data_IF_664044979548
#
_entry.id   IF_664044979548
#
_cell.length_a   1.000
_cell.length_b   1.000
_cell.length_c   1.000
_cell.angle_alpha   90.00
_cell.angle_beta   90.00
_cell.angle_gamma   90.00
#
_symmetry.space_group_name_H-M   'P 1'
#
loop_
_entity.id
_entity.type
_entity.pdbx_description
1 polymer ?
#
# COMPACT_ATOMS: atom_id res chain seq x y z
N UNK A 1 10.95 11.14 4.19
CA UNK A 1 12.31 10.66 4.99
C UNK A 1 11.89 10.88 6.64
N UNK A 2 12.08 10.37 7.26
CA UNK A 2 12.25 10.42 8.63
C UNK A 2 13.35 11.26 9.51
N UNK A 3 13.38 12.05 9.44
CA UNK A 3 14.30 12.93 10.42
C UNK A 3 14.21 13.97 12.08
N UNK A 4 15.40 13.71 12.22
CA UNK A 4 15.71 14.00 13.95
C UNK A 4 15.56 15.66 13.64
N UNK A 5 14.55 15.70 14.62
CA UNK A 5 14.74 17.48 14.95
C UNK A 5 15.51 17.61 16.37
N UNK A 6 16.29 18.55 16.10
CA UNK A 6 16.88 18.81 17.66
C UNK A 6 16.12 19.54 18.36
N UNK A 7 16.44 18.93 19.54
CA UNK A 7 15.76 19.75 20.76
C UNK A 7 15.65 21.06 20.60
N UNK A 8 14.69 21.15 21.56
CA UNK A 8 14.80 23.01 22.11
C UNK A 8 14.49 23.22 23.72
N UNK A 9 15.85 23.32 23.73
CA UNK A 9 16.12 23.81 25.37
C UNK A 9 14.43 24.46 26.12
N UNK A 10 14.27 24.32 27.01
CA UNK A 10 13.10 24.44 27.23
C UNK A 10 13.02 25.92 28.38
N UNK A 11 12.12 26.62 28.34
CA UNK A 11 11.82 27.76 29.75
C UNK A 11 11.57 27.56 31.06
N UNK A 12 11.12 25.93 31.43
CA UNK A 12 10.75 25.73 32.46
C UNK A 12 11.48 25.91 33.82
N UNK A 13 11.67 26.16 34.89
CA UNK A 13 12.67 26.46 35.83
C UNK A 13 12.86 25.04 36.65
N UNK A 14 14.02 24.88 37.24
CA UNK A 14 13.95 23.93 38.29
C UNK A 14 14.14 24.67 39.12
N UNK A 15 12.94 24.23 40.03
CA UNK A 15 12.65 24.97 41.11
C UNK A 15 13.61 25.12 42.60
N UNK A 16 14.20 23.37 42.59
CA UNK A 16 15.38 23.41 43.41
C UNK A 16 16.61 24.33 43.40
N UNK A 17 17.13 24.29 42.12
CA UNK A 17 18.13 24.84 41.72
C UNK A 17 18.27 26.37 41.82
N UNK A 18 16.90 27.07 41.47
CA UNK A 18 16.54 28.48 41.23
C UNK A 18 16.26 28.67 42.74
N UNK A 19 15.58 27.77 43.87
CA UNK A 19 15.95 28.62 45.39
C UNK A 19 17.34 28.47 46.04
N UNK A 20 18.09 27.58 45.57
CA UNK A 20 19.75 27.41 46.01
C UNK A 20 20.48 28.72 45.44
N UNK A 21 20.08 28.80 44.31
CA UNK A 21 21.26 30.05 43.51
C UNK A 21 20.37 31.44 43.87
N UNK A 22 19.27 31.78 44.53
CA UNK A 22 18.66 32.72 44.87
C UNK A 22 18.83 32.92 46.41
N UNK A 23 19.34 32.02 47.03
CA UNK A 23 19.92 31.65 48.61
C UNK A 23 20.86 32.36 48.32
N UNK A 24 22.26 31.78 47.65
CA UNK A 24 23.06 32.20 47.76
C UNK A 24 23.98 33.49 47.16
N UNK A 25 22.90 33.57 46.22
CA UNK A 25 23.06 35.66 45.67
C UNK A 25 22.70 36.54 46.90
N UNK A 26 21.47 36.33 47.74
CA UNK A 26 20.83 37.17 49.01
C UNK A 26 21.91 37.14 49.82
N UNK A 27 22.66 35.69 50.22
CA UNK A 27 24.05 35.75 50.98
C UNK A 27 25.13 36.44 50.44
N UNK A 28 25.26 36.60 49.60
CA UNK A 28 26.64 37.19 49.15
C UNK A 28 26.88 38.11 48.67
N UNK A 29 25.04 39.32 48.94
CA UNK A 29 24.74 40.45 48.58
C UNK A 29 24.93 40.87 46.92
N UNK A 30 24.74 40.24 46.33
CA UNK A 30 24.57 40.36 45.14
C UNK A 30 23.10 40.83 44.37
N UNK A 31 23.20 41.90 44.03
CA UNK A 31 21.94 42.72 43.50
C UNK A 31 21.36 42.01 42.42
N UNK A 32 21.59 41.35 41.47
CA UNK A 32 21.41 40.80 40.22
C UNK A 32 22.01 39.35 40.04
N UNK A 33 21.15 38.13 39.46
CA UNK A 33 21.68 36.68 38.88
C UNK A 33 20.86 36.19 38.04
N UNK A 34 21.73 35.76 37.32
CA UNK A 34 21.37 34.94 35.89
C UNK A 34 20.95 33.85 35.81
N UNK A 35 19.23 33.25 36.13
CA UNK A 35 19.02 32.01 36.22
C UNK A 35 19.58 30.91 35.03
N UNK A 36 20.21 31.32 33.94
CA UNK A 36 20.77 30.71 32.79
C UNK A 36 21.95 30.55 32.66
N UNK A 37 22.63 31.53 32.81
CA UNK A 37 24.37 31.16 33.87
C UNK A 37 24.69 30.58 35.00
N UNK A 38 23.36 30.06 35.61
CA UNK A 38 23.84 29.30 36.59
C UNK A 38 23.03 27.44 36.34
N UNK A 39 22.62 27.73 34.88
CA UNK A 39 21.59 26.30 34.76
C UNK A 39 20.63 26.37 35.29
N UNK A 40 19.53 27.28 35.81
CA UNK A 40 18.20 27.17 36.61
C UNK A 40 17.17 26.36 35.72
N UNK A 41 17.41 26.33 34.77
CA UNK A 41 16.25 25.75 33.78
C UNK A 41 16.59 23.88 33.31
N UNK A 42 15.56 23.52 33.60
CA UNK A 42 15.58 21.74 33.12
C UNK A 42 15.86 21.35 31.75
N UNK A 43 16.83 20.56 32.03
CA UNK A 43 17.24 20.03 30.24
C UNK A 43 16.21 19.06 29.81
N UNK A 44 16.60 19.14 28.57
CA UNK A 44 15.39 17.58 27.75
C UNK A 44 16.26 16.41 28.47
N UNK A 45 15.37 15.39 28.32
CA UNK A 45 15.52 14.41 28.55
C UNK A 45 16.23 13.41 27.78
N UNK A 46 15.93 13.57 26.46
CA UNK A 46 16.38 13.49 25.15
C UNK A 46 17.35 14.25 24.30
N UNK A 47 18.27 13.73 23.18
CA UNK A 47 18.63 14.68 22.56
C UNK A 47 18.83 14.01 21.53
N UNK A 48 18.96 14.96 19.89
CA UNK A 48 19.13 14.41 18.62
C UNK A 48 20.18 13.76 18.44
N UNK A 49 21.13 13.19 18.95
CA UNK A 49 22.15 12.49 19.48
C UNK A 49 22.06 11.08 20.15
N UNK A 50 20.68 10.84 20.72
CA UNK A 50 20.42 9.89 21.59
C UNK A 50 20.44 8.56 21.07
N UNK A 51 21.04 7.12 20.82
CA UNK A 51 21.14 6.27 20.42
C UNK A 51 19.79 5.70 19.63
N UNK A 52 18.62 5.36 21.09
CA UNK A 52 17.71 5.28 20.31
C UNK A 52 16.97 5.54 19.21
N UNK A 53 16.93 7.13 19.53
CA UNK A 53 16.30 7.81 18.84
C UNK A 53 16.82 7.83 17.21
N UNK A 54 17.79 7.56 17.17
CA UNK A 54 18.52 7.33 15.93
C UNK A 54 17.66 6.23 15.11
N UNK A 55 18.12 4.89 16.24
CA UNK A 55 17.47 3.50 15.74
C UNK A 55 15.91 3.85 15.04
N UNK A 56 15.49 4.06 16.29
CA UNK A 56 14.01 4.48 15.97
C UNK A 56 13.93 5.18 13.81
N UNK A 57 14.61 6.15 13.83
CA UNK A 57 14.21 7.43 12.69
C UNK A 57 15.15 6.08 11.24
N UNK A 58 16.08 5.47 12.26
CA UNK A 58 16.81 4.48 10.83
C UNK A 58 15.82 3.17 10.58
N UNK A 59 15.00 2.62 11.31
CA UNK A 59 13.78 1.63 11.25
C UNK A 59 13.17 2.12 10.51
N UNK A 60 12.49 3.57 11.14
CA UNK A 60 11.07 3.93 10.35
C UNK A 60 11.14 4.44 8.69
N UNK A 61 12.76 4.90 8.41
CA UNK A 61 12.88 5.37 7.22
C UNK A 61 13.28 3.91 6.47
N UNK A 62 14.38 2.68 6.86
CA UNK A 62 14.26 1.61 6.29
C UNK A 62 13.07 1.14 5.59
N UNK A 63 11.78 1.03 6.68
CA UNK A 63 10.92 -0.05 6.54
C UNK A 63 9.78 0.93 5.41
N UNK A 64 10.31 2.48 5.43
CA UNK A 64 9.38 2.76 4.56
C UNK A 64 9.88 3.41 3.11
N UNK A 65 11.24 2.91 3.00
CA UNK A 65 11.50 3.48 1.66
C UNK A 65 11.18 2.56 0.44
N UNK A 66 10.00 1.39 0.73
CA UNK A 66 9.79 0.14 -0.39
C UNK A 66 8.95 1.67 -1.52
N UNK A 67 8.68 0.79 -2.59
CA UNK A 67 7.66 1.90 -3.59
C UNK A 67 7.69 0.35 -4.55
N UNK A 68 6.27 0.34 -4.49
CA UNK A 68 5.67 -0.78 -5.51
C UNK A 68 4.70 -0.31 -6.54
N UNK A 69 4.68 0.06 -7.65
CA UNK A 69 3.77 0.28 -8.51
C UNK A 69 3.41 -1.30 -9.16
N UNK A 70 2.02 -1.32 -8.99
CA UNK A 70 0.81 -2.43 -9.42
C UNK A 70 0.68 -1.62 -10.62
N UNK A 71 1.17 -2.85 -11.87
CA UNK A 71 0.58 -2.38 -13.55
C UNK A 71 -0.12 -3.23 -13.43
N UNK A 72 -1.60 -2.95 -14.33
CA UNK A 72 -3.00 -3.88 -14.47
C UNK A 72 -3.11 -3.20 -16.16
N UNK A 73 -2.09 -2.91 -16.85
CA UNK A 73 -1.74 -2.89 -18.24
C UNK A 73 -2.71 -1.34 -18.43
N UNK A 74 -3.59 -1.20 -18.63
CA UNK A 74 -4.60 0.05 -18.69
C UNK A 74 -4.34 0.85 -17.55
N UNK A 75 -4.50 0.64 -16.20
CA UNK A 75 -4.07 1.63 -15.09
C UNK A 75 -3.34 0.77 -14.00
N UNK A 76 -2.61 1.60 -13.43
CA UNK A 76 -1.93 1.36 -12.19
C UNK A 76 -2.09 1.94 -10.69
N UNK A 77 -1.49 1.46 -9.42
CA UNK A 77 -1.47 1.93 -8.61
C UNK A 77 -0.83 1.74 -7.36
N UNK A 78 0.20 2.50 -7.01
CA UNK A 78 1.20 2.69 -6.24
C UNK A 78 1.53 2.83 -4.72
N UNK A 79 2.05 1.90 -4.60
CA UNK A 79 1.94 1.70 -2.41
C UNK A 79 3.72 2.22 -2.76
N UNK A 80 3.49 3.54 -2.08
CA UNK A 80 4.87 4.17 -1.11
C UNK A 80 4.35 4.48 0.31
N UNK A 81 5.73 5.23 0.87
CA UNK A 81 5.76 5.61 2.31
C UNK A 81 4.57 6.31 2.75
N UNK A 82 3.93 7.03 1.90
CA UNK A 82 2.75 7.29 2.94
C UNK A 82 1.60 6.66 3.27
N UNK A 83 1.19 5.37 2.59
CA UNK A 83 0.73 4.27 2.92
C UNK A 83 1.42 3.98 4.28
N UNK A 84 2.70 3.21 3.88
CA UNK A 84 3.35 2.14 4.23
C UNK A 84 3.62 3.07 6.06
N UNK A 85 3.96 4.24 6.18
CA UNK A 85 3.87 4.94 7.75
C UNK A 85 2.77 4.78 8.59
N UNK A 86 1.86 4.45 7.98
CA UNK A 86 0.63 4.08 8.77
C UNK A 86 0.40 2.56 9.10
N UNK A 87 1.20 1.23 8.62
CA UNK A 87 1.47 0.41 8.93
C UNK A 87 2.30 0.09 9.83
N UNK A 88 3.42 1.02 10.62
CA UNK A 88 4.50 0.74 11.56
C UNK A 88 3.39 0.90 12.50
N UNK A 89 4.10 -0.43 13.70
CA UNK A 89 3.68 -0.11 15.03
C UNK A 89 5.36 -1.10 15.63
N UNK A 90 5.25 -1.04 17.14
CA UNK A 90 6.00 -1.22 18.19
C UNK A 90 5.61 -2.65 18.65
N UNK A 91 6.68 -3.54 18.49
CA UNK A 91 6.91 -5.40 18.83
C UNK A 91 7.12 -4.80 20.39
N UNK A 92 7.15 -6.48 21.01
CA UNK A 92 7.03 -6.15 21.92
C UNK A 92 8.93 -5.77 22.62
N UNK A 93 9.53 -5.74 22.04
CA UNK A 93 10.91 -5.18 22.36
C UNK A 93 11.37 -2.96 22.11
N UNK A 94 10.00 -3.16 21.43
CA UNK A 94 9.59 -1.44 21.43
C UNK A 94 10.73 -1.39 19.92
N UNK A 95 10.85 -1.94 18.98
CA UNK A 95 11.12 -1.64 17.26
C UNK A 95 10.35 -1.98 16.95
N UNK A 96 10.27 -0.79 15.96
CA UNK A 96 9.07 -0.68 14.35
C UNK A 96 9.19 -2.06 13.71
N UNK A 97 8.40 -2.50 13.73
CA UNK A 97 8.03 -3.14 12.56
C UNK A 97 6.76 -3.05 11.68
N UNK A 98 6.14 -3.95 10.40
CA UNK A 98 5.34 -3.17 10.25
C UNK A 98 4.12 -4.33 10.08
N UNK A 99 2.51 -3.57 10.09
CA UNK A 99 1.65 -4.54 10.38
C UNK A 99 1.27 -5.81 9.38
N UNK A 100 1.31 -6.93 9.68
CA UNK A 100 0.89 -7.54 8.42
C UNK A 100 -0.62 -7.45 7.78
N UNK A 101 -1.16 -7.31 8.95
CA UNK A 101 -2.65 -7.52 9.06
C UNK A 101 -3.09 -5.93 8.40
N UNK A 102 -2.16 -5.19 8.32
CA UNK A 102 -2.38 -4.26 7.16
C UNK A 102 -2.37 -4.42 5.74
N UNK A 103 -0.86 -4.87 5.72
CA UNK A 103 -0.60 -5.26 3.93
C UNK A 103 -1.57 -6.06 3.94
N UNK A 104 -2.10 -7.49 4.43
CA UNK A 104 -3.05 -8.09 4.05
C UNK A 104 -4.63 -7.19 3.47
N UNK A 105 -4.58 -5.80 4.53
CA UNK A 105 -5.83 -5.11 4.17
C UNK A 105 -5.97 -4.81 2.73
N UNK A 106 -4.22 -3.85 2.28
CA UNK A 106 -3.98 -2.87 1.46
C UNK A 106 -4.30 -4.28 0.56
N UNK A 107 -3.82 -5.66 0.28
CA UNK A 107 -3.73 -6.44 -0.66
C UNK A 107 -4.66 -6.84 -1.29
N UNK A 108 -6.45 -6.94 0.18
CA UNK A 108 -7.41 -7.38 -0.29
C UNK A 108 -8.14 -6.25 -0.90
N UNK A 109 -7.75 -4.66 -0.77
CA UNK A 109 -8.63 -3.90 -1.30
C UNK A 109 -8.04 -3.35 -2.83
N UNK A 110 -7.04 -3.92 -2.92
CA UNK A 110 -6.31 -4.35 -4.24
C UNK A 110 -7.13 -5.25 -5.50
N UNK A 111 -7.69 -6.31 -4.70
CA UNK A 111 -8.39 -7.20 -5.44
C UNK A 111 -10.01 -6.54 -5.63
N UNK A 112 -10.48 -5.88 -4.19
CA UNK A 112 -11.61 -4.94 -4.89
C UNK A 112 -11.55 -4.45 -5.73
N UNK A 113 -10.50 -3.60 -6.24
CA UNK A 113 -10.47 -2.60 -6.76
C UNK A 113 -10.79 -3.27 -8.71
N UNK A 114 -9.48 -3.94 -8.50
CA UNK A 114 -9.28 -4.65 -9.88
C UNK A 114 -9.53 -6.52 -10.34
N UNK A 115 -9.87 -7.10 -9.64
CA UNK A 115 -10.13 -8.47 -9.83
C UNK A 115 -11.85 -8.45 -10.75
N UNK A 116 -11.39 -9.00 -11.64
CA UNK A 116 -12.45 -9.17 -12.78
C UNK A 116 -13.13 -11.02 -12.45
N UNK A 117 -13.09 -11.99 -12.31
CA UNK A 117 -13.61 -13.16 -11.96
C UNK A 117 -14.44 -13.18 -11.75
N UNK A 118 -15.21 -13.63 -12.03
CA UNK A 118 -16.76 -13.28 -12.33
C UNK A 118 -17.76 -12.75 -12.37
N UNK A 119 -16.80 -11.34 -12.88
CA UNK A 119 -17.66 -10.15 -12.73
C UNK A 119 -18.71 -10.14 -13.92
N UNK A 120 -19.79 -9.20 -14.00
CA UNK A 120 -20.63 -9.15 -14.69
C UNK A 120 -20.41 -7.89 -15.79
N UNK A 121 -20.23 -8.66 -17.58
CA UNK A 121 -19.59 -8.18 -18.27
C UNK A 121 -20.89 -7.27 -19.35
N UNK A 122 -20.82 -6.32 -19.97
CA UNK A 122 -21.87 -6.46 -21.53
C UNK A 122 -20.74 -6.33 -22.49
N UNK A 123 -21.21 -7.49 -23.42
CA UNK A 123 -20.86 -7.75 -24.46
C UNK A 123 -21.67 -7.65 -25.80
N UNK A 124 -20.99 -6.89 -26.85
CA UNK A 124 -21.45 -6.67 -28.45
C UNK A 124 -21.37 -7.76 -28.73
N UNK A 125 -22.65 -8.67 -29.26
CA UNK A 125 -22.86 -9.99 -30.09
C UNK A 125 -22.39 -9.74 -31.91
N UNK A 126 -22.60 -10.52 -32.42
CA UNK A 126 -21.99 -10.56 -33.85
C UNK A 126 -22.96 -9.62 -34.40
N UNK A 127 -24.18 -9.75 -34.33
CA UNK A 127 -25.12 -8.96 -34.63
C UNK A 127 -25.45 -7.56 -34.13
N UNK A 128 -24.60 -6.82 -33.44
CA UNK A 128 -24.82 -5.97 -32.77
C UNK A 128 -25.37 -5.82 -31.36
N UNK A 129 -26.30 -6.49 -31.09
CA UNK A 129 -27.17 -6.79 -29.32
C UNK A 129 -26.07 -6.42 -28.40
N UNK A 130 -26.79 -5.98 -27.86
CA UNK A 130 -25.74 -5.87 -26.69
C UNK A 130 -26.46 -7.17 -25.53
N UNK A 131 -25.54 -7.81 -24.49
CA UNK A 131 -26.06 -9.04 -24.18
C UNK A 131 -25.05 -8.89 -22.53
N UNK A 132 -25.67 -9.38 -21.40
CA UNK A 132 -25.36 -9.15 -20.28
C UNK A 132 -24.76 -10.30 -19.92
N UNK A 133 -23.32 -10.81 -19.82
CA UNK A 133 -22.47 -12.10 -19.06
C UNK A 133 -22.62 -11.88 -17.81
N UNK A 134 -23.41 -12.78 -17.16
CA UNK A 134 -22.85 -12.90 -15.35
C UNK A 134 -22.53 -13.89 -14.94
N UNK A 135 -21.77 -13.46 -14.31
CA UNK A 135 -20.61 -14.56 -13.15
C UNK A 135 -19.70 -15.07 -14.41
N UNK A 136 -19.75 -16.61 -14.41
CA UNK A 136 -18.78 -17.27 -14.51
C UNK A 136 -17.38 -17.41 -14.03
N UNK A 137 -16.54 -18.25 -14.44
CA UNK A 137 -14.98 -19.09 -13.94
C UNK A 137 -14.00 -18.26 -14.92
N UNK A 138 -14.13 -17.08 -15.74
CA UNK A 138 -13.15 -16.08 -16.15
C UNK A 138 -12.83 -14.61 -15.62
N UNK A 139 -11.72 -14.02 -15.85
CA UNK A 139 -11.22 -13.34 -15.35
C UNK A 139 -10.06 -13.14 -14.53
N UNK A 140 -10.03 -12.45 -14.15
CA UNK A 140 -8.59 -12.19 -13.48
C UNK A 140 -8.44 -11.84 -11.63
N UNK A 141 -8.27 -12.52 -11.00
CA UNK A 141 -8.20 -12.50 -8.89
C UNK A 141 -7.12 -12.81 -8.93
N UNK A 142 -6.82 -11.83 -8.03
CA UNK A 142 -5.42 -11.92 -6.88
C UNK A 142 -5.27 -12.76 -6.32
N UNK A 143 -3.80 -13.30 -6.22
CA UNK A 143 -3.88 -14.56 -5.32
C UNK A 143 -3.39 -13.87 -4.08
N UNK A 144 -4.63 -13.50 -3.09
CA UNK A 144 -4.15 -12.54 -1.88
C UNK A 144 -2.98 -13.12 -0.69
N UNK A 145 -2.99 -14.48 -0.51
CA UNK A 145 -2.14 -14.45 -0.18
C UNK A 145 -0.72 -14.76 -0.48
N UNK A 146 -0.37 -15.56 -1.57
CA UNK A 146 0.73 -15.47 -1.96
C UNK A 146 1.40 -13.61 -2.22
N UNK A 147 0.37 -12.87 -2.56
CA UNK A 147 1.01 -11.26 -2.85
C UNK A 147 1.07 -10.48 -2.00
N UNK A 148 0.08 -11.10 -0.48
CA UNK A 148 0.01 -10.39 0.69
C UNK A 148 1.81 -10.78 1.39
N UNK A 149 2.02 -12.10 1.32
CA UNK A 149 3.49 -12.63 1.69
C UNK A 149 4.67 -12.10 0.80
N UNK A 150 4.40 -11.63 -0.46
CA UNK A 150 5.70 -11.15 -1.32
C UNK A 150 5.71 -9.61 -0.98
N UNK A 151 4.84 -9.07 -0.83
CA UNK A 151 4.89 -7.24 -0.46
C UNK A 151 5.16 -7.16 0.89
N UNK A 152 4.62 -8.17 1.94
CA UNK A 152 5.18 -7.79 3.22
C UNK A 152 6.94 -8.13 3.10
N UNK A 153 7.60 -8.86 2.61
CA UNK A 153 8.87 -9.24 2.73
C UNK A 153 9.36 -8.10 1.79
N UNK A 154 8.70 -7.82 0.70
CA UNK A 154 9.55 -6.41 -0.18
C UNK A 154 9.76 -5.35 0.40
N UNK A 155 8.38 -4.84 2.03
CA UNK A 155 8.27 -3.46 2.36
C UNK A 155 9.63 -4.02 3.36
N UNK A 156 9.78 -5.20 3.79
CA UNK A 156 11.24 -5.62 4.93
C UNK A 156 12.40 -5.02 3.98
N UNK A 157 12.41 -5.43 3.04
CA UNK A 157 13.73 -5.05 1.75
C UNK A 157 13.83 -3.85 1.19
N UNK A 158 13.05 -2.58 1.59
CA UNK A 158 13.06 -1.76 0.97
C UNK A 158 12.99 -1.90 -0.85
N UNK A 159 12.45 -2.66 -1.31
CA UNK A 159 12.02 -2.93 -2.35
C UNK A 159 11.37 -1.73 -3.42
N UNK A 160 12.01 -1.54 -4.89
CA UNK A 160 11.34 -0.41 -6.00
C UNK A 160 11.07 -1.20 -7.07
N UNK A 161 9.89 -1.39 -7.33
CA UNK A 161 9.88 -2.34 -8.39
C UNK A 161 8.28 -2.15 -9.03
N UNK A 162 8.21 -2.28 -10.31
CA UNK A 162 7.35 -2.42 -11.18
C UNK A 162 6.48 -3.69 -11.56
N UNK A 163 5.30 -3.90 -11.17
CA UNK A 163 4.96 -5.46 -10.99
C UNK A 163 3.58 -5.85 -11.85
N UNK A 164 2.80 -6.78 -11.83
CA UNK A 164 1.58 -6.74 -11.67
C UNK A 164 1.94 -7.67 -10.39
N UNK A 165 0.79 -8.05 -9.90
CA UNK A 165 0.98 -8.96 -8.69
C UNK A 165 0.63 -10.37 -9.06
N UNK A 166 0.72 -11.13 -7.82
CA UNK A 166 0.53 -13.09 -7.90
C UNK A 166 -1.04 -13.27 -7.80
N UNK A 167 -1.14 -13.90 -9.47
CA UNK A 167 -3.07 -13.64 -9.45
C UNK A 167 -3.39 -15.33 -9.32
N UNK A 168 -4.11 -15.71 -9.07
CA UNK A 168 -4.86 -17.12 -8.80
C UNK A 168 -5.56 -17.12 -9.93
N UNK A 169 -6.22 -16.61 -10.72
CA UNK A 169 -6.72 -16.64 -11.40
C UNK A 169 -6.54 -15.59 -12.74
N UNK A 170 -6.46 -15.94 -14.00
CA UNK A 170 -6.12 -15.27 -15.01
C UNK A 170 -6.83 -15.07 -16.69
N UNK A 171 -7.62 -14.03 -16.91
CA UNK A 171 -7.68 -14.10 -17.86
C UNK A 171 -6.82 -13.81 -19.68
N UNK A 172 -6.99 -13.70 -20.76
CA UNK A 172 -6.94 -13.60 -21.33
C UNK A 172 -5.87 -12.22 -21.82
N UNK A 173 -6.90 -10.86 -21.07
CA UNK A 173 -6.92 -9.76 -21.52
C UNK A 173 -6.91 -9.25 -20.05
N UNK A 174 -6.26 -8.41 -20.39
CA UNK A 174 -6.01 -7.23 -18.96
C UNK A 174 -6.21 -6.09 -19.03
N UNK A 175 -7.01 -5.75 -19.95
CA UNK A 175 -7.61 -4.49 -19.80
C UNK A 175 -9.00 -4.21 -19.53
N UNK A 176 -9.70 -2.82 -19.21
CA UNK A 176 -11.13 -2.87 -18.70
C UNK A 176 -12.24 -3.84 -19.03
N UNK A 177 -11.75 -4.18 -20.65
CA UNK A 177 -11.94 -5.15 -21.91
C UNK A 177 -11.63 -6.42 -21.41
N UNK A 178 -11.49 -6.99 -20.35
CA UNK A 178 -11.11 -8.33 -20.18
C UNK A 178 -11.40 -9.41 -21.20
N UNK A 179 -12.39 -9.55 -22.24
CA UNK A 179 -12.94 -10.08 -22.83
C UNK A 179 -11.87 -10.57 -24.04
N UNK A 180 -11.12 -9.08 -24.39
CA UNK A 180 -10.61 -8.92 -25.53
C UNK A 180 -11.02 -8.59 -26.88
N UNK A 181 -10.42 -9.31 -27.77
CA UNK A 181 -10.59 -9.23 -29.40
C UNK A 181 -10.29 -10.62 -30.16
N UNK A 182 -10.33 -11.41 -28.94
CA UNK A 182 -9.89 -12.93 -29.36
C UNK A 182 -10.84 -13.90 -28.67
N UNK A 183 -12.47 -14.08 -29.49
CA UNK A 183 -13.22 -15.38 -29.01
C UNK A 183 -14.13 -15.80 -29.90
N UNK A 184 -14.60 -16.98 -29.36
CA UNK A 184 -15.78 -17.56 -30.10
C UNK A 184 -16.59 -16.95 -29.50
N UNK A 185 -18.12 -17.04 -30.01
CA UNK A 185 -19.31 -16.53 -30.52
C UNK A 185 -20.19 -17.80 -30.77
N UNK A 186 -20.80 -18.56 -29.93
CA UNK A 186 -22.17 -19.19 -30.07
C UNK A 186 -23.51 -18.73 -29.47
N UNK A 187 -24.33 -18.70 -30.82
CA UNK A 187 -25.62 -17.81 -30.90
C UNK A 187 -26.64 -19.49 -31.06
N UNK A 188 -26.91 -19.82 -29.53
CA UNK A 188 -28.13 -20.79 -29.46
C UNK A 188 -29.13 -20.87 -30.16
N UNK A 189 -29.64 -19.67 -30.47
CA UNK A 189 -30.48 -19.40 -30.82
C UNK A 189 -31.14 -19.56 -32.30
N UNK A 190 -30.09 -18.56 -32.85
CA UNK A 190 -30.14 -18.44 -34.70
C UNK A 190 -29.16 -19.86 -34.69
N UNK A 191 -28.28 -20.88 -33.85
CA UNK A 191 -27.29 -21.73 -34.33
C UNK A 191 -26.71 -21.37 -35.33
N UNK A 192 -25.54 -20.61 -35.00
CA UNK A 192 -24.61 -19.72 -35.37
C UNK A 192 -23.10 -19.90 -34.32
N UNK A 193 -22.05 -20.10 -35.22
CA UNK A 193 -20.61 -19.67 -34.68
C UNK A 193 -19.72 -18.48 -35.45
N UNK A 194 -19.67 -17.45 -34.49
CA UNK A 194 -18.23 -16.84 -35.18
C UNK A 194 -17.29 -16.76 -34.16
N UNK A 195 -16.25 -16.48 -35.03
CA UNK A 195 -14.47 -16.44 -34.30
C UNK A 195 -13.88 -15.24 -34.91
N UNK A 196 -13.35 -14.73 -33.74
CA UNK A 196 -13.02 -13.68 -33.90
C UNK A 196 -11.07 -13.51 -33.59
N UNK A 197 -10.27 -13.20 -34.13
CA UNK A 197 -8.97 -13.45 -33.70
C UNK A 197 -8.38 -11.71 -33.63
N UNK A 198 -7.86 -11.43 -33.21
CA UNK A 198 -7.46 -9.78 -32.73
C UNK A 198 -8.15 -8.49 -33.65
N UNK A 199 -9.82 -8.85 -33.23
CA UNK A 199 -10.62 -8.14 -33.77
C UNK A 199 -11.31 -8.77 -35.26
N UNK A 200 -10.31 -9.40 -35.71
CA UNK A 200 -10.92 -9.86 -37.28
C UNK A 200 -11.95 -10.84 -37.74
N UNK A 201 -13.13 -10.69 -38.13
CA UNK A 201 -13.54 -12.11 -38.16
C UNK A 201 -13.16 -13.26 -39.17
N UNK A 202 -13.02 -14.31 -38.58
CA UNK A 202 -12.06 -15.75 -39.28
C UNK A 202 -13.10 -16.85 -39.80
N UNK A 203 -14.16 -16.85 -38.73
CA UNK A 203 -15.12 -18.05 -39.45
C UNK A 203 -16.38 -17.35 -38.87
N UNK A 204 -17.27 -17.70 -39.46
CA UNK A 204 -18.69 -17.53 -39.60
C UNK A 204 -19.43 -18.52 -40.41
N UNK A 205 -20.22 -19.15 -39.50
CA UNK A 205 -20.54 -20.66 -40.20
C UNK A 205 -22.03 -21.13 -39.02
N UNK A 206 -23.35 -21.53 -39.64
CA UNK A 206 -24.04 -22.37 -38.80
C UNK A 206 -23.48 -23.73 -38.30
N UNK A 207 -24.07 -24.01 -37.09
CA UNK A 207 -23.99 -24.89 -36.28
C UNK A 207 -25.01 -25.96 -35.88
N UNK A 208 -25.01 -27.06 -35.14
CA UNK A 208 -26.14 -27.77 -34.75
C UNK A 208 -25.50 -27.60 -32.99
N UNK A 209 -26.47 -27.12 -32.31
CA UNK A 209 -26.07 -27.47 -30.69
C UNK A 209 -26.95 -28.55 -30.23
N UNK A 210 -26.46 -29.72 -29.91
CA UNK A 210 -27.26 -30.66 -29.29
C UNK A 210 -27.76 -30.48 -28.44
N UNK A 211 -29.25 -31.18 -27.85
CA UNK A 211 -29.97 -31.18 -27.16
C UNK A 211 -29.27 -31.34 -25.72
N UNK A 212 -29.18 -30.96 -24.42
CA UNK A 212 -29.03 -31.43 -23.20
C UNK A 212 -30.17 -32.36 -23.25
N UNK A 213 -30.44 -33.25 -22.62
CA UNK A 213 -31.25 -34.04 -21.70
C UNK A 213 -31.28 -34.12 -20.52
#
# INVERSE_FOLDING_TARGET
TYEIQPEKEGTTLDTKKVQNVIRAAVSAGDKTVSLEKKNCYKKPSIYKDDEALKKDCDQMNKLTSCVITYDFSDRSEQLDRNTIKDWLVRDANGDYIVNKDQVAAYVNSLGYKYDTFGCTRTFTTYDGRQKTIKGGDYGWAIDQTAETEWLYNAILAGTTEVRQPAYAYSGLCRDTNDIGNTYVEIDLTNQRMVFYKDGQLLVDTPVVTGWVR
#
